data_IF_063552640949
#
_entry.id   IF_063552640949
#
_cell.length_a   1.000
_cell.length_b   1.000
_cell.length_c   1.000
_cell.angle_alpha   90.00
_cell.angle_beta   90.00
_cell.angle_gamma   90.00
#
_symmetry.space_group_name_H-M   'P 1'
#
loop_
_entity.id
_entity.type
_entity.pdbx_description
1 polymer ?
#
# COMPACT_ATOMS: atom_id res chain seq x y z
N UNK A 1 -64.91 -24.38 -21.02
CA UNK A 1 -65.31 -23.22 -20.17
C UNK A 1 -64.19 -22.87 -19.86
N UNK A 2 -63.90 -21.03 -20.26
CA UNK A 2 -62.63 -20.64 -20.09
C UNK A 2 -63.34 -19.38 -19.12
N UNK A 3 -62.80 -19.27 -17.82
CA UNK A 3 -63.18 -18.33 -16.91
C UNK A 3 -61.81 -17.10 -17.30
N UNK A 4 -61.69 -15.86 -16.98
CA UNK A 4 -60.55 -15.11 -17.60
C UNK A 4 -59.75 -14.59 -16.37
N UNK A 5 -58.43 -14.29 -16.69
CA UNK A 5 -57.06 -14.08 -16.31
C UNK A 5 -57.35 -12.42 -15.44
N UNK A 6 -57.19 -12.26 -14.24
CA UNK A 6 -57.01 -11.10 -14.11
C UNK A 6 -55.72 -10.82 -13.43
N UNK A 7 -54.64 -10.23 -14.51
CA UNK A 7 -53.57 -9.01 -13.87
C UNK A 7 -52.61 -9.22 -13.00
N UNK A 8 -51.65 -9.36 -13.29
CA UNK A 8 -50.34 -9.25 -12.41
C UNK A 8 -48.75 -9.40 -13.64
N UNK A 9 -48.78 -7.92 -13.61
CA UNK A 9 -47.78 -7.62 -13.91
C UNK A 9 -46.17 -8.38 -13.97
N UNK A 10 -45.53 -9.13 -14.99
CA UNK A 10 -44.17 -9.69 -15.49
C UNK A 10 -43.27 -9.07 -14.95
N UNK A 11 -42.91 -8.46 -14.16
CA UNK A 11 -41.40 -8.29 -13.27
C UNK A 11 -40.54 -9.56 -13.22
N UNK A 12 -39.66 -9.75 -14.00
CA UNK A 12 -38.62 -11.12 -14.36
C UNK A 12 -37.75 -10.72 -13.12
N UNK A 13 -37.33 -11.21 -11.97
CA UNK A 13 -36.23 -10.70 -11.25
C UNK A 13 -34.43 -10.74 -12.26
N UNK A 14 -33.81 -9.92 -12.31
CA UNK A 14 -33.05 -9.44 -12.70
C UNK A 14 -31.40 -10.59 -12.01
N UNK A 15 -31.10 -11.50 -12.60
CA UNK A 15 -30.09 -12.02 -11.69
C UNK A 15 -28.77 -12.00 -12.39
N UNK A 16 -28.08 -10.91 -11.69
CA UNK A 16 -26.82 -10.69 -11.77
C UNK A 16 -25.87 -11.50 -11.36
N UNK A 17 -25.97 -12.98 -12.75
CA UNK A 17 -24.82 -13.99 -11.84
C UNK A 17 -23.62 -13.63 -12.24
N UNK A 18 -22.75 -13.20 -11.65
CA UNK A 18 -21.31 -12.52 -11.48
C UNK A 18 -20.40 -12.97 -10.90
N UNK A 19 -21.32 -14.65 -10.29
CA UNK A 19 -19.81 -15.23 -9.07
C UNK A 19 -20.06 -16.47 -9.83
N UNK A 20 -19.14 -17.38 -10.62
CA UNK A 20 -18.66 -18.48 -10.89
C UNK A 20 -17.10 -19.12 -11.24
N UNK A 21 -16.04 -18.80 -10.20
CA UNK A 21 -15.17 -19.04 -10.01
C UNK A 21 -14.61 -18.61 -8.84
N UNK A 22 -14.48 -19.78 -7.54
CA UNK A 22 -13.71 -19.59 -6.45
C UNK A 22 -13.78 -20.94 -5.91
N UNK A 23 -12.31 -21.27 -6.13
CA UNK A 23 -11.51 -21.99 -5.20
C UNK A 23 -11.87 -22.29 -3.67
N UNK A 24 -12.12 -23.18 -3.17
CA UNK A 24 -13.02 -22.98 -1.71
C UNK A 24 -11.32 -22.80 -0.86
N UNK A 25 -10.51 -22.83 -1.18
CA UNK A 25 -9.14 -22.67 -0.12
C UNK A 25 -8.90 -20.89 -0.60
N UNK A 26 -9.73 -20.06 -1.51
CA UNK A 26 -9.18 -18.50 -1.09
C UNK A 26 -10.40 -17.86 -0.71
N UNK A 27 -10.34 -17.57 0.90
CA UNK A 27 -11.33 -16.76 1.37
C UNK A 27 -11.71 -15.40 0.87
N UNK A 28 -12.88 -15.29 1.51
CA UNK A 28 -14.01 -13.91 0.69
C UNK A 28 -12.56 -12.84 -0.15
N UNK A 29 -12.74 -12.96 -1.34
CA UNK A 29 -12.35 -11.78 -1.98
C UNK A 29 -12.99 -10.64 -1.49
N UNK A 30 -12.31 -9.56 -0.80
CA UNK A 30 -12.91 -8.13 -0.32
C UNK A 30 -12.66 -7.81 -1.88
N UNK A 31 -12.97 -6.70 -2.28
CA UNK A 31 -12.86 -5.91 -3.63
C UNK A 31 -11.93 -4.74 -2.48
N UNK A 32 -10.92 -4.56 -3.40
CA UNK A 32 -9.71 -3.68 -3.06
C UNK A 32 -9.95 -2.52 -2.11
N UNK A 33 -11.16 -1.45 -2.47
CA UNK A 33 -11.29 -0.43 -2.02
C UNK A 33 -12.32 -0.57 -0.85
N UNK A 34 -13.04 -2.07 -0.46
CA UNK A 34 -13.56 -1.68 0.82
C UNK A 34 -12.38 -2.04 2.07
N UNK A 35 -11.08 -2.12 1.53
CA UNK A 35 -10.28 -2.33 2.78
C UNK A 35 -9.88 -1.14 3.38
N UNK A 36 -10.05 -0.12 1.87
CA UNK A 36 -9.67 1.78 3.33
C UNK A 36 -10.72 2.01 3.38
N UNK A 37 -12.28 1.60 3.50
CA UNK A 37 -13.50 2.01 3.76
C UNK A 37 -13.48 3.46 2.77
N UNK A 38 -13.56 2.99 1.62
CA UNK A 38 -13.83 3.47 0.21
C UNK A 38 -12.86 5.19 0.15
N UNK A 39 -11.54 5.05 0.93
CA UNK A 39 -10.89 6.22 0.70
C UNK A 39 -9.98 6.20 -0.10
N UNK A 40 -9.37 7.07 -1.38
CA UNK A 40 -8.37 6.70 -2.29
C UNK A 40 -7.04 7.21 -2.00
N UNK A 41 -7.09 8.65 -0.81
CA UNK A 41 -6.39 9.79 -0.68
C UNK A 41 -5.97 9.26 1.07
N UNK A 42 -4.62 9.41 1.46
CA UNK A 42 -3.99 8.95 2.87
C UNK A 42 -4.74 10.27 3.86
N UNK A 43 -4.49 10.49 4.97
CA UNK A 43 -4.73 11.13 6.04
C UNK A 43 -3.90 12.09 6.11
N UNK A 44 -2.69 11.47 5.74
CA UNK A 44 -1.76 12.02 6.41
C UNK A 44 -0.29 11.96 5.22
N UNK A 45 0.91 12.32 5.13
CA UNK A 45 1.42 12.48 4.50
C UNK A 45 1.67 12.11 2.83
N UNK A 46 2.66 12.69 2.27
CA UNK A 46 2.22 12.21 0.62
C UNK A 46 3.79 11.45 0.15
N UNK A 47 3.13 10.18 -0.41
CA UNK A 47 3.70 8.95 -1.06
C UNK A 47 3.46 8.78 -2.11
N UNK A 48 4.91 9.09 -2.64
CA UNK A 48 4.99 8.96 -4.50
C UNK A 48 5.58 7.36 -4.51
N UNK A 49 6.23 7.04 -5.51
CA UNK A 49 6.47 5.51 -5.46
C UNK A 49 7.76 5.23 -5.19
N UNK A 50 8.97 6.35 -5.06
CA UNK A 50 10.05 6.20 -4.52
C UNK A 50 9.95 6.70 -3.19
N UNK A 51 9.14 6.76 -2.60
CA UNK A 51 9.16 7.47 -1.10
C UNK A 51 9.71 6.04 -0.01
N UNK A 52 10.64 6.35 0.57
CA UNK A 52 11.44 5.41 1.59
C UNK A 52 10.62 5.30 2.80
N UNK A 53 10.39 4.20 3.32
CA UNK A 53 9.47 3.88 4.36
C UNK A 53 10.01 3.28 5.27
N UNK A 54 10.40 3.20 6.86
CA UNK A 54 10.51 2.40 7.90
C UNK A 54 9.80 2.27 9.16
N UNK A 55 9.91 1.24 9.78
CA UNK A 55 8.66 1.56 11.05
C UNK A 55 9.75 1.80 12.10
N UNK A 56 9.01 2.51 12.79
CA UNK A 56 9.32 3.27 14.18
C UNK A 56 8.97 2.24 15.16
N UNK A 57 10.09 1.25 15.32
CA UNK A 57 10.22 0.28 16.83
C UNK A 57 9.66 -1.25 16.22
N UNK A 58 9.85 -2.70 17.20
CA UNK A 58 9.13 -3.68 16.22
C UNK A 58 7.83 -3.59 16.31
N UNK A 59 7.35 -5.02 15.31
CA UNK A 59 5.61 -5.40 15.35
C UNK A 59 5.32 -4.99 16.40
N UNK A 60 4.05 -4.22 16.65
CA UNK A 60 3.12 -3.99 17.57
C UNK A 60 2.55 -5.09 18.39
N UNK A 61 2.65 -5.60 19.31
CA UNK A 61 1.84 -7.09 19.86
C UNK A 61 0.47 -5.68 20.62
N UNK A 62 -0.67 -7.02 20.10
CA UNK A 62 -2.00 -6.61 20.98
C UNK A 62 -3.38 -6.57 19.77
N UNK A 63 -4.21 -5.68 20.52
CA UNK A 63 -5.38 -5.40 19.39
C UNK A 63 -5.19 -3.86 19.25
N UNK A 64 -4.41 -3.73 18.48
CA UNK A 64 -4.37 -1.59 18.09
C UNK A 64 -5.28 -1.16 17.15
N UNK A 65 -6.09 -2.12 16.97
CA UNK A 65 -6.91 -1.90 15.75
C UNK A 65 -6.39 -2.00 14.11
N UNK A 66 -5.44 -2.32 14.15
CA UNK A 66 -4.76 -2.78 12.76
C UNK A 66 -5.00 -4.14 12.24
N UNK A 67 -4.98 -3.68 10.87
CA UNK A 67 -5.73 -4.98 9.92
C UNK A 67 -4.29 -5.87 9.64
N UNK A 68 -4.89 -6.61 9.43
CA UNK A 68 -3.44 -7.58 8.87
C UNK A 68 -2.63 -7.12 7.66
N UNK A 69 -3.10 -6.21 6.68
CA UNK A 69 -1.82 -5.67 6.08
C UNK A 69 -1.68 -4.67 6.41
N UNK A 70 -1.92 -3.78 7.70
CA UNK A 70 -1.08 -2.91 8.37
C UNK A 70 -0.10 -3.39 8.85
N UNK A 71 -0.30 -5.05 9.55
CA UNK A 71 1.04 -5.40 10.17
C UNK A 71 1.95 -6.38 9.63
N UNK A 72 1.48 -6.36 7.99
CA UNK A 72 2.35 -6.68 7.00
C UNK A 72 3.45 -6.03 6.31
N UNK A 73 2.71 -4.57 6.30
CA UNK A 73 3.43 -3.21 6.41
C UNK A 73 4.73 -2.94 7.29
N UNK A 74 3.77 -3.21 8.69
CA UNK A 74 4.85 -3.33 10.06
C UNK A 74 6.20 -4.34 9.93
N UNK A 75 5.83 -5.52 9.40
CA UNK A 75 6.91 -6.50 9.38
C UNK A 75 8.42 -5.82 8.15
N UNK A 76 7.27 -6.00 6.78
CA UNK A 76 8.13 -5.44 6.11
C UNK A 76 9.31 -4.11 6.20
N UNK A 77 8.15 -3.01 6.78
CA UNK A 77 9.01 -2.07 6.85
C UNK A 77 10.09 -1.48 8.24
N UNK A 78 10.28 -3.31 8.75
CA UNK A 78 11.40 -3.71 9.60
C UNK A 78 13.12 -3.24 9.21
N UNK A 79 12.82 -3.64 7.56
CA UNK A 79 14.13 -2.91 6.54
C UNK A 79 13.34 -1.32 5.96
N UNK A 80 13.95 -0.71 5.64
CA UNK A 80 13.76 0.58 4.60
C UNK A 80 13.41 -0.07 3.49
N UNK A 81 11.91 0.34 2.90
CA UNK A 81 11.47 -0.34 1.71
C UNK A 81 10.60 0.92 1.51
N UNK A 82 10.50 0.88 -0.53
CA UNK A 82 9.98 2.12 -1.45
C UNK A 82 8.58 1.43 -1.18
N UNK A 83 7.55 2.75 -1.09
CA UNK A 83 6.12 2.32 -1.68
C UNK A 83 6.14 1.51 -2.87
N UNK A 84 6.72 1.43 -4.01
CA UNK A 84 6.74 0.82 -5.34
C UNK A 84 6.72 -0.71 -4.53
N UNK A 85 7.85 -1.66 -3.48
CA UNK A 85 8.49 -2.08 -3.35
C UNK A 85 7.47 -2.88 -2.38
N UNK A 86 6.51 -1.81 -1.78
CA UNK A 86 5.79 -2.11 -0.94
C UNK A 86 4.36 -2.79 -1.46
N UNK A 87 4.15 -2.39 -2.45
CA UNK A 87 3.04 -2.74 -3.33
C UNK A 87 3.37 -4.13 -4.04
N UNK A 88 4.39 -4.40 -4.47
CA UNK A 88 4.79 -5.55 -4.91
C UNK A 88 4.62 -6.37 -4.25
N UNK A 89 5.17 -6.60 -2.87
CA UNK A 89 5.28 -7.74 -1.71
C UNK A 89 3.58 -7.59 -1.22
N UNK A 90 2.79 -6.49 -1.15
CA UNK A 90 1.36 -6.92 -0.98
C UNK A 90 0.25 -7.29 -1.80
N UNK A 91 0.89 -7.64 -2.98
CA UNK A 91 -0.05 -7.70 -4.29
C UNK A 91 -1.25 -6.74 -4.31
N UNK A 92 -0.94 -5.31 -3.81
CA UNK A 92 -2.43 -4.21 -3.29
C UNK A 92 -2.22 -3.31 -4.21
N UNK A 93 -2.95 -1.93 -4.71
CA UNK A 93 -2.66 -1.06 -5.67
C UNK A 93 -2.12 0.19 -4.88
N UNK A 94 -1.55 0.82 -5.58
CA UNK A 94 -0.62 2.01 -4.99
C UNK A 94 -1.59 2.95 -3.90
N UNK A 95 -2.79 3.08 -4.27
CA UNK A 95 -4.14 3.62 -3.44
C UNK A 95 -4.46 3.21 -2.21
N UNK A 96 -4.38 2.25 -2.40
CA UNK A 96 -4.63 1.07 -1.18
C UNK A 96 -3.91 1.30 0.00
N UNK A 97 -1.81 0.71 -0.41
CA UNK A 97 -0.97 0.99 0.39
C UNK A 97 -0.32 2.45 0.83
N UNK A 98 -0.85 3.34 -0.27
CA UNK A 98 -0.92 4.88 0.41
C UNK A 98 -2.11 5.24 1.52
N UNK A 99 -2.83 4.37 1.48
CA UNK A 99 -3.83 5.31 2.69
C UNK A 99 -3.68 4.12 3.65
N UNK A 100 -2.86 2.78 3.86
CA UNK A 100 -2.31 2.13 5.00
C UNK A 100 -1.49 2.88 5.62
N UNK A 101 -0.83 3.42 4.74
CA UNK A 101 0.86 4.28 5.37
C UNK A 101 0.60 4.87 5.57
N UNK A 102 -0.62 6.15 5.49
CA UNK A 102 -1.16 7.21 6.02
C UNK A 102 -1.69 6.86 7.25
N UNK A 103 -2.93 5.48 7.60
CA UNK A 103 -2.90 5.78 8.95
C UNK A 103 -1.98 5.15 9.79
N UNK A 104 -0.62 4.29 9.14
CA UNK A 104 0.01 3.95 10.22
C UNK A 104 1.16 5.14 10.70
N UNK A 105 1.53 6.48 9.71
CA UNK A 105 1.90 7.28 10.00
C UNK A 105 0.90 8.38 11.09
N UNK A 106 0.11 8.87 11.28
CA UNK A 106 -0.66 8.94 11.69
C UNK A 106 -0.88 8.57 13.47
N UNK A 107 -0.29 6.94 13.25
CA UNK A 107 -0.53 6.20 14.38
C UNK A 107 1.37 6.65 14.89
N UNK A 108 1.96 7.09 14.50
CA UNK A 108 3.16 7.16 15.13
C UNK A 108 4.26 6.11 14.44
N UNK A 109 3.96 4.63 14.01
CA UNK A 109 3.77 3.59 13.37
C UNK A 109 5.41 3.61 12.57
N UNK A 110 5.11 4.38 11.99
CA UNK A 110 6.25 4.64 10.70
C UNK A 110 6.80 6.08 10.23
N UNK A 111 8.05 6.12 10.12
CA UNK A 111 8.28 7.59 9.25
C UNK A 111 8.74 7.15 7.75
N UNK A 112 9.19 8.18 7.21
CA UNK A 112 9.01 8.31 5.95
C UNK A 112 10.57 9.11 6.00
N UNK A 113 10.96 8.41 5.27
CA UNK A 113 12.98 8.86 4.68
C UNK A 113 12.94 9.56 3.13
N UNK A 114 13.30 10.60 3.15
CA UNK A 114 13.53 11.33 1.57
C UNK A 114 14.76 10.72 1.48
N UNK A 115 14.50 10.09 -0.18
CA UNK A 115 16.11 9.56 -0.34
C UNK A 115 17.11 10.81 -0.07
N UNK A 116 17.77 10.10 0.69
CA UNK A 116 19.34 10.78 1.09
C UNK A 116 19.92 11.34 -0.63
N UNK A 117 19.83 12.62 -1.15
CA UNK A 117 20.57 12.59 -2.30
C UNK A 117 22.02 12.33 -1.75
N UNK A 118 22.77 11.18 -2.78
CA UNK A 118 23.76 10.70 -2.24
C UNK A 118 24.63 11.79 -1.74
N UNK A 119 25.06 11.50 -0.58
CA UNK A 119 25.66 12.53 0.45
C UNK A 119 26.52 13.59 -0.47
N UNK A 120 25.83 14.59 -0.36
CA UNK A 120 27.26 15.33 -0.70
C UNK A 120 28.43 15.29 -1.50
N UNK A 121 28.36 14.89 -2.65
CA UNK A 121 29.90 14.10 -2.93
C UNK A 121 30.81 14.94 -3.45
N UNK A 122 30.95 16.13 -2.94
CA UNK A 122 31.57 17.17 -3.84
C UNK A 122 32.30 18.04 -2.28
N UNK A 123 33.04 16.55 -1.62
CA UNK A 123 34.68 16.99 -1.19
C UNK A 123 35.07 17.52 -1.84
N UNK A 124 35.50 18.68 -1.98
CA UNK A 124 36.60 19.14 -2.85
C UNK A 124 37.77 18.56 -2.86
N UNK A 125 37.99 18.36 -1.29
CA UNK A 125 39.19 18.02 -0.96
C UNK A 125 39.75 16.48 -1.53
N UNK A 126 38.43 15.64 -1.79
CA UNK A 126 38.69 14.26 -2.98
C UNK A 126 38.69 14.50 -3.98
N UNK A 127 38.10 15.41 -4.49
CA UNK A 127 38.97 15.49 -6.56
C UNK A 127 39.87 17.15 -6.36
N UNK A 128 40.38 17.61 -4.79
CA UNK A 128 41.60 17.77 -5.07
C UNK A 128 42.68 16.45 -4.90
N UNK A 129 42.30 15.40 -4.52
CA UNK A 129 43.45 14.87 -3.79
C UNK A 129 43.43 13.83 -5.12
N UNK A 130 42.43 13.37 -6.21
CA UNK A 130 42.68 12.75 -7.25
C UNK A 130 43.52 13.63 -8.30
N UNK A 131 43.27 15.11 -8.28
CA UNK A 131 44.07 15.80 -9.22
C UNK A 131 45.60 15.69 -9.31
N UNK A 132 45.68 15.86 -7.83
CA UNK A 132 47.14 16.02 -7.43
C UNK A 132 47.80 14.44 -7.52
N UNK A 133 47.07 13.62 -7.56
CA UNK A 133 47.75 11.77 -7.94
C UNK A 133 47.69 11.86 -9.08
N UNK A 134 46.86 12.94 -10.35
CA UNK A 134 47.44 12.53 -11.54
C UNK A 134 48.22 13.20 -11.77
N UNK A 135 48.62 13.92 -11.56
CA UNK A 135 49.75 15.51 -11.99
C UNK A 135 50.84 14.64 -11.22
N UNK A 136 51.25 13.75 -10.40
CA UNK A 136 52.55 12.95 -9.79
C UNK A 136 52.72 12.32 -10.84
N UNK A 137 52.18 11.66 -12.30
CA UNK A 137 52.63 10.73 -12.62
C UNK A 137 53.55 11.13 -14.10
#
# INVERSE_FOLDING_TARGET
MIPPEDDALSQEPQEPHGERWLDDQAGPMVRPYVMTSGRLEPTRGDFDLITLVVAIGPEPEGEIGLGPEHLAIMRLCQQVMSVAELTGHLDLPVATVRVLLGDLLDKGLITMQEPQPEADMHDIRLYKAVIDGLRAL
#
